data_IF_756741621855
#
_entry.id   IF_756741621855
#
_cell.length_a   1.000
_cell.length_b   1.000
_cell.length_c   1.000
_cell.angle_alpha   90.00
_cell.angle_beta   90.00
_cell.angle_gamma   90.00
#
_symmetry.space_group_name_H-M   'P 1'
#
loop_
_entity.id
_entity.type
_entity.pdbx_description
1 polymer ?
#
# COMPACT_ATOMS: atom_id res chain seq x y z
N UNK A 1 52.47 10.97 7.89
CA UNK A 1 51.87 12.54 8.09
C UNK A 1 50.44 12.07 7.28
N UNK A 2 49.32 11.81 8.31
CA UNK A 2 48.33 10.96 7.94
C UNK A 2 47.19 11.87 6.56
N UNK A 3 47.19 11.23 5.30
CA UNK A 3 46.12 11.89 4.10
C UNK A 3 44.59 11.53 5.18
N UNK A 4 44.28 12.77 5.51
CA UNK A 4 42.47 13.02 5.82
C UNK A 4 41.69 12.82 3.92
N UNK A 5 41.09 11.68 4.05
CA UNK A 5 40.07 11.36 3.11
C UNK A 5 39.11 12.36 3.36
N UNK A 6 38.82 13.25 2.47
CA UNK A 6 37.73 14.44 2.94
C UNK A 6 36.72 13.60 1.87
N UNK A 7 35.43 13.30 2.62
CA UNK A 7 34.41 12.57 1.62
C UNK A 7 33.61 13.91 1.77
N UNK A 8 33.28 14.44 0.04
CA UNK A 8 33.02 15.09 0.05
C UNK A 8 31.30 14.82 -0.96
N UNK A 9 30.36 14.67 -0.03
CA UNK A 9 28.86 14.15 -0.07
C UNK A 9 28.54 15.16 -1.26
N UNK A 10 28.39 14.62 -2.66
CA UNK A 10 27.74 15.74 -3.82
C UNK A 10 26.30 15.24 -3.96
N UNK A 11 25.72 16.69 -3.07
CA UNK A 11 24.36 16.84 -3.21
C UNK A 11 24.17 17.41 -4.27
N UNK A 12 23.10 16.35 -5.36
CA UNK A 12 22.88 17.37 -6.41
C UNK A 12 21.79 18.20 -6.37
N UNK A 13 22.25 19.73 -7.06
CA UNK A 13 21.34 20.61 -6.82
C UNK A 13 20.12 20.36 -7.48
N UNK A 14 20.10 18.98 -8.44
CA UNK A 14 18.70 19.55 -9.01
C UNK A 14 18.06 18.24 -8.30
N UNK A 15 18.17 17.81 -7.74
CA UNK A 15 17.67 16.51 -6.54
C UNK A 15 17.35 15.15 -7.46
N UNK A 16 16.52 14.85 -6.57
CA UNK A 16 16.12 12.85 -7.06
C UNK A 16 14.90 12.99 -7.79
N UNK A 17 14.94 12.54 -9.22
CA UNK A 17 13.80 12.47 -10.36
C UNK A 17 13.39 10.83 -9.88
N UNK A 18 11.72 11.21 -9.90
CA UNK A 18 11.59 9.49 -9.20
C UNK A 18 10.53 9.07 -10.28
N UNK A 19 10.37 8.21 -11.34
CA UNK A 19 9.26 8.26 -12.48
C UNK A 19 8.05 7.77 -11.71
N UNK A 20 7.12 7.99 -12.66
CA UNK A 20 6.12 7.26 -12.29
C UNK A 20 5.79 5.88 -12.69
N UNK A 21 5.73 4.59 -12.24
CA UNK A 21 5.46 3.38 -12.67
C UNK A 21 3.95 2.99 -12.52
N UNK A 22 3.27 3.08 -11.63
CA UNK A 22 1.60 2.56 -11.36
C UNK A 22 0.62 3.62 -11.66
N UNK A 23 0.92 4.57 -11.36
CA UNK A 23 0.04 5.79 -11.64
C UNK A 23 0.17 7.01 -12.48
N UNK A 24 -0.49 7.85 -13.06
CA UNK A 24 -0.84 8.54 -14.32
C UNK A 24 -0.93 9.67 -13.63
N UNK A 25 -0.60 10.63 -14.22
CA UNK A 25 -0.29 12.19 -14.17
C UNK A 25 -1.66 12.33 -14.42
N UNK A 26 -2.38 13.32 -13.11
CA UNK A 26 -3.52 13.83 -13.22
C UNK A 26 -4.63 13.01 -13.01
N UNK A 27 -4.70 11.78 -12.80
CA UNK A 27 -5.54 10.56 -12.19
C UNK A 27 -5.26 10.11 -10.86
N UNK A 28 -6.17 10.33 -9.82
CA UNK A 28 -6.20 9.75 -8.76
C UNK A 28 -6.11 8.70 -8.52
N UNK A 29 -5.11 7.70 -8.01
CA UNK A 29 -4.90 6.36 -8.23
C UNK A 29 -5.78 5.32 -7.61
N UNK A 30 -6.78 5.83 -6.75
CA UNK A 30 -8.05 4.97 -5.74
C UNK A 30 -8.99 4.93 -7.62
N UNK A 31 -9.38 6.34 -8.14
CA UNK A 31 -10.30 5.84 -9.15
C UNK A 31 -9.67 5.21 -10.01
N UNK A 32 -8.02 4.62 -10.12
CA UNK A 32 -8.22 3.58 -11.63
C UNK A 32 -7.58 2.48 -11.21
N UNK A 33 -8.94 1.65 -9.96
CA UNK A 33 -8.97 0.31 -9.46
C UNK A 33 -10.25 0.05 -9.04
N UNK A 34 -11.21 -0.81 -9.67
CA UNK A 34 -12.74 -1.23 -8.96
C UNK A 34 -12.45 -1.35 -7.57
N UNK A 35 -13.46 -0.57 -6.95
CA UNK A 35 -13.69 -1.59 -5.51
C UNK A 35 -15.05 -2.00 -5.27
N UNK A 36 -15.05 -3.15 -4.06
CA UNK A 36 -16.00 -3.90 -3.71
C UNK A 36 -16.26 -3.64 -2.07
N UNK A 37 -17.47 -3.48 -1.74
CA UNK A 37 -17.68 -3.83 -0.39
C UNK A 37 -17.90 -4.99 0.08
N UNK A 38 -17.17 -5.61 0.70
CA UNK A 38 -16.76 -6.78 1.65
C UNK A 38 -17.37 -6.83 3.42
N UNK A 39 -17.37 -8.04 3.20
CA UNK A 39 -17.31 -8.39 5.21
C UNK A 39 -16.37 -8.77 5.52
N UNK A 40 -15.62 -9.02 6.12
CA UNK A 40 -14.08 -9.62 6.69
C UNK A 40 -14.55 -10.55 7.98
N UNK A 41 -14.91 -11.80 7.66
CA UNK A 41 -15.28 -12.58 8.47
C UNK A 41 -14.66 -13.28 8.78
N UNK A 42 -13.65 -13.55 10.29
CA UNK A 42 -12.41 -14.72 10.53
C UNK A 42 -13.10 -15.37 11.62
N UNK A 43 -12.83 -16.94 11.32
CA UNK A 43 -13.37 -17.96 11.77
C UNK A 43 -14.39 -18.43 11.87
N UNK A 44 -15.22 -19.45 12.55
CA UNK A 44 -16.40 -19.78 12.43
C UNK A 44 -17.49 -18.96 12.36
N UNK A 45 -18.48 -18.81 10.73
CA UNK A 45 -19.20 -18.08 11.07
C UNK A 45 -20.46 -17.67 11.71
N UNK A 46 -20.90 -18.61 12.40
CA UNK A 46 -21.49 -18.82 14.02
C UNK A 46 -21.20 -17.85 15.22
N UNK A 47 -20.04 -18.10 15.44
CA UNK A 47 -18.90 -17.34 16.56
C UNK A 47 -17.34 -17.31 15.67
N UNK A 48 -17.66 -15.83 14.91
CA UNK A 48 -16.56 -15.50 14.51
C UNK A 48 -15.58 -14.69 15.42
N UNK A 49 -14.24 -15.05 15.33
CA UNK A 49 -13.21 -14.40 15.95
C UNK A 49 -12.54 -13.25 15.48
N UNK A 50 -13.16 -12.89 14.68
CA UNK A 50 -13.37 -11.21 14.02
C UNK A 50 -14.36 -10.93 13.33
N UNK A 51 -15.08 -9.67 12.95
CA UNK A 51 -15.56 -9.37 12.54
C UNK A 51 -15.43 -8.09 11.74
N UNK A 52 -15.56 -7.83 10.38
CA UNK A 52 -16.01 -5.91 10.30
C UNK A 52 -16.81 -6.14 8.72
N UNK A 53 -17.84 -5.33 9.39
CA UNK A 53 -18.52 -5.81 7.99
C UNK A 53 -18.81 -4.20 7.26
N UNK A 54 -18.95 -4.16 5.81
CA UNK A 54 -19.24 -3.14 5.35
C UNK A 54 -17.68 -2.03 4.96
N UNK A 55 -16.78 -3.31 4.77
CA UNK A 55 -15.34 -2.57 4.13
C UNK A 55 -15.14 -2.50 2.92
N UNK A 56 -14.44 -1.45 2.34
CA UNK A 56 -14.13 -1.25 0.81
C UNK A 56 -13.06 -2.15 0.43
N UNK A 57 -12.97 -2.92 0.09
CA UNK A 57 -11.59 -3.28 -0.80
C UNK A 57 -11.19 -3.71 -2.28
N UNK A 58 -10.45 -3.74 -2.66
CA UNK A 58 -9.98 -4.01 -4.40
C UNK A 58 -10.94 -4.96 -4.54
N UNK A 59 -11.37 -5.23 -6.07
CA UNK A 59 -12.39 -6.26 -6.14
C UNK A 59 -11.30 -7.41 -6.69
N UNK A 60 -10.01 -6.95 -7.20
CA UNK A 60 -8.93 -7.73 -6.99
C UNK A 60 -8.28 -8.65 -5.93
N UNK A 61 -8.72 -8.38 -5.22
CA UNK A 61 -8.32 -9.09 -3.61
C UNK A 61 -9.22 -10.21 -3.60
N UNK A 62 -8.42 -11.59 -2.92
CA UNK A 62 -8.95 -12.65 -2.30
C UNK A 62 -9.51 -11.94 -1.06
N UNK A 63 -10.23 -13.00 -0.92
CA UNK A 63 -11.34 -12.73 0.85
C UNK A 63 -9.58 -13.19 1.72
N UNK A 64 -9.03 -13.72 1.29
CA UNK A 64 -8.34 -13.93 2.54
C UNK A 64 -6.82 -12.72 2.48
N UNK A 65 -6.67 -12.24 1.31
CA UNK A 65 -6.01 -10.65 1.81
C UNK A 65 -6.88 -9.79 2.63
N UNK A 66 -8.42 -9.57 2.04
CA UNK A 66 -9.16 -8.48 2.99
C UNK A 66 -9.17 -9.05 4.37
N UNK A 67 -9.12 -10.30 4.75
CA UNK A 67 -8.55 -10.82 6.01
C UNK A 67 -7.91 -10.63 6.67
N UNK A 68 -6.71 -10.66 6.25
CA UNK A 68 -5.21 -10.20 6.52
C UNK A 68 -5.24 -8.63 7.13
N UNK A 69 -5.68 -8.23 5.90
CA UNK A 69 -5.89 -6.44 6.38
C UNK A 69 -6.50 -6.44 7.04
N UNK A 70 -8.05 -6.59 7.16
CA UNK A 70 -8.83 -6.15 8.42
C UNK A 70 -8.41 -6.74 9.47
N UNK A 71 -7.50 -7.60 9.90
CA UNK A 71 -7.24 -7.76 11.31
C UNK A 71 -5.81 -7.81 10.99
N UNK A 72 -5.06 -6.49 11.37
CA UNK A 72 -3.95 -5.98 11.25
C UNK A 72 -3.80 -4.93 12.82
#
# INVERSE_FOLDING_TARGET
>A
MSQSVSESTRVNPEGVVVERRLTREGVHPFDEIEWEVRDAVIGDPAKPAFEQRGVEFPKSWSQNATNIVAQK
#
